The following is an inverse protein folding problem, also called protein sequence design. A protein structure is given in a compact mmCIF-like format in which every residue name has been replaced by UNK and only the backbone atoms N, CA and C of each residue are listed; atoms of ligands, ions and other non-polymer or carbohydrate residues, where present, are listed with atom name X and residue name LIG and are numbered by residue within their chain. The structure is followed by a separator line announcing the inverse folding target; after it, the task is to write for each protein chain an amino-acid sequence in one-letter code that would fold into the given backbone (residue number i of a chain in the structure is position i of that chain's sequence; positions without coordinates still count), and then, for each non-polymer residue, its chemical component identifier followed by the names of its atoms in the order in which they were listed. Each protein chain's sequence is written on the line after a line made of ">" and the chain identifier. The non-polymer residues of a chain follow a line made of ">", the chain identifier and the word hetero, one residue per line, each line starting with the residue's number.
data_IF_347729054138
#
_entry.id   IF_347729054138
#
_cell.length_a   1.000
_cell.length_b   1.000
_cell.length_c   1.000
_cell.angle_alpha   90.00
_cell.angle_beta   90.00
_cell.angle_gamma   90.00
#
_symmetry.space_group_name_H-M   'P 1'
#
loop_
_entity.id
_entity.type
_entity.pdbx_description
1 polymer ?
#
# COMPACT_ATOMS: atom_id res chain seq x y z
N UNK A 1 -43.39 -36.19 36.59
CA UNK A 1 -44.23 -35.67 36.87
C UNK A 1 -45.73 -35.66 36.33
N UNK A 2 -46.74 -36.05 35.63
CA UNK A 2 -47.83 -35.65 35.51
C UNK A 2 -48.44 -34.90 33.96
N UNK A 3 -49.09 -35.57 33.29
CA UNK A 3 -49.98 -37.27 32.67
C UNK A 3 -50.83 -36.38 31.86
N UNK A 4 -50.65 -37.06 30.53
CA UNK A 4 -51.57 -36.87 29.47
C UNK A 4 -53.40 -37.22 30.15
N UNK A 5 -53.72 -36.27 29.37
CA UNK A 5 -55.64 -36.71 28.81
C UNK A 5 -55.34 -36.63 26.99
N UNK A 6 -56.07 -37.50 27.04
CA UNK A 6 -56.77 -37.63 25.54
C UNK A 6 -58.15 -37.77 25.88
N UNK A 7 -59.11 -36.97 24.62
CA UNK A 7 -60.33 -36.57 24.57
C UNK A 7 -60.60 -37.40 23.20
N UNK A 8 -61.44 -38.14 22.77
CA UNK A 8 -61.78 -38.89 20.94
C UNK A 8 -63.12 -38.28 21.26
N UNK A 9 -63.54 -37.66 20.42
CA UNK A 9 -64.86 -37.87 19.60
C UNK A 9 -65.37 -37.84 18.65
N UNK A 10 -65.78 -38.73 17.21
CA UNK A 10 -66.76 -39.46 16.72
C UNK A 10 -66.43 -38.45 15.90
N UNK A 11 -67.17 -39.44 14.35
CA UNK A 11 -67.02 -38.68 13.10
C UNK A 11 -68.81 -38.65 12.79
N UNK A 12 -69.07 -37.83 12.07
CA UNK A 12 -70.04 -37.55 11.47
C UNK A 12 -70.14 -37.17 9.98
N UNK A 13 -70.07 -37.85 8.61
CA UNK A 13 -70.44 -37.87 7.41
C UNK A 13 -71.56 -36.50 7.23
N UNK A 14 -70.56 -35.82 5.74
CA UNK A 14 -72.02 -35.26 5.34
C UNK A 14 -71.07 -35.28 3.79
N UNK A 15 -71.49 -35.76 3.11
CA UNK A 15 -71.59 -35.76 1.33
C UNK A 15 -71.23 -34.77 0.96
N UNK A 16 -70.81 -33.55 0.67
CA UNK A 16 -70.92 -32.72 0.05
C UNK A 16 -69.98 -33.04 -1.90
N UNK A 17 -70.88 -32.67 -2.77
CA UNK A 17 -70.65 -33.05 -3.93
C UNK A 17 -69.36 -32.80 -4.73
N UNK A 18 -68.88 -33.21 -4.81
CA UNK A 18 -67.40 -33.22 -5.96
C UNK A 18 -67.59 -32.27 -6.92
N UNK A 19 -68.69 -31.53 -7.29
CA UNK A 19 -69.03 -30.69 -8.18
C UNK A 19 -68.86 -29.47 -8.03
N UNK A 20 -68.41 -29.21 -6.72
CA UNK A 20 -68.35 -27.40 -6.33
C UNK A 20 -66.43 -27.21 -5.98
N UNK A 21 -65.64 -28.70 -6.21
CA UNK A 21 -64.51 -28.62 -5.68
C UNK A 21 -63.84 -28.12 -7.12
N UNK A 22 -64.34 -28.54 -8.21
CA UNK A 22 -63.52 -28.50 -9.44
C UNK A 22 -63.89 -27.26 -10.37
N UNK A 23 -64.61 -26.34 -9.83
CA UNK A 23 -64.77 -24.75 -10.51
C UNK A 23 -63.98 -23.85 -9.50
N UNK A 24 -63.80 -24.54 -7.98
CA UNK A 24 -62.75 -23.04 -7.30
C UNK A 24 -60.99 -23.38 -7.74
N UNK A 25 -60.63 -24.31 -8.25
CA UNK A 25 -59.49 -24.73 -8.74
C UNK A 25 -58.92 -24.39 -10.29
N UNK A 26 -60.27 -23.74 -10.94
CA UNK A 26 -60.39 -23.78 -12.51
C UNK A 26 -60.14 -21.91 -12.25
N UNK A 27 -60.75 -21.40 -11.29
CA UNK A 27 -60.26 -19.61 -10.99
C UNK A 27 -59.12 -19.28 -10.52
N UNK A 28 -58.25 -20.27 -10.15
CA UNK A 28 -57.04 -19.95 -9.31
C UNK A 28 -55.68 -20.36 -10.58
N UNK A 29 -56.31 -20.42 -11.57
CA UNK A 29 -55.14 -21.03 -12.78
C UNK A 29 -54.78 -19.55 -13.62
N UNK A 30 -55.22 -18.30 -13.41
CA UNK A 30 -55.51 -16.82 -14.53
C UNK A 30 -54.73 -15.78 -13.36
N UNK A 31 -54.69 -16.10 -12.38
CA UNK A 31 -53.95 -14.88 -11.90
C UNK A 31 -52.66 -15.15 -11.55
N UNK A 32 -52.04 -15.12 -12.75
CA UNK A 32 -50.36 -14.64 -12.85
C UNK A 32 -49.91 -13.27 -12.71
N UNK A 33 -50.12 -13.10 -11.13
CA UNK A 33 -49.57 -11.80 -11.21
C UNK A 33 -47.88 -12.04 -11.35
N UNK A 34 -47.76 -11.03 -12.51
CA UNK A 34 -46.30 -10.72 -12.45
C UNK A 34 -45.99 -10.13 -11.48
N UNK A 35 -45.14 -10.59 -10.64
CA UNK A 35 -44.68 -9.59 -9.79
C UNK A 35 -43.41 -9.40 -10.76
N UNK A 36 -42.79 -7.99 -11.03
CA UNK A 36 -42.16 -7.50 -11.37
C UNK A 36 -40.73 -8.31 -10.78
N UNK A 37 -39.83 -9.14 -11.20
CA UNK A 37 -38.39 -9.50 -10.42
C UNK A 37 -37.69 -8.25 -10.34
N UNK A 38 -37.47 -8.08 -9.02
CA UNK A 38 -37.05 -6.69 -8.69
C UNK A 38 -35.69 -7.35 -9.47
N UNK A 39 -34.64 -6.75 -10.48
CA UNK A 39 -33.89 -6.92 -10.31
C UNK A 39 -32.80 -6.45 -9.22
N UNK A 40 -32.26 -7.78 -8.76
CA UNK A 40 -31.83 -7.46 -7.52
C UNK A 40 -30.12 -6.33 -7.78
N UNK A 41 -30.47 -5.17 -7.73
CA UNK A 41 -29.27 -4.19 -7.23
C UNK A 41 -27.84 -4.79 -7.42
N UNK A 42 -26.96 -4.89 -8.22
CA UNK A 42 -25.60 -5.71 -7.72
C UNK A 42 -25.28 -5.33 -6.58
N UNK A 43 -25.17 -6.34 -5.61
CA UNK A 43 -24.78 -6.34 -4.52
C UNK A 43 -23.96 -5.87 -3.82
N UNK A 44 -23.33 -4.06 -3.69
CA UNK A 44 -22.63 -3.33 -3.60
C UNK A 44 -21.17 -4.71 -2.53
N UNK A 45 -20.41 -4.51 -3.71
CA UNK A 45 -19.04 -5.13 -3.02
C UNK A 45 -18.81 -5.00 -1.37
N UNK A 46 -18.46 -6.23 -0.80
CA UNK A 46 -18.26 -5.86 0.69
C UNK A 46 -17.33 -4.81 1.19
N UNK A 47 -16.72 -3.65 1.71
CA UNK A 47 -15.90 -3.15 1.81
C UNK A 47 -14.28 -3.86 2.32
N UNK A 48 -14.55 -4.57 2.79
CA UNK A 48 -13.19 -5.56 2.86
C UNK A 48 -12.79 -6.25 1.62
N UNK A 49 -13.58 -6.61 1.22
CA UNK A 49 -13.66 -7.60 -0.41
C UNK A 49 -13.25 -6.59 -1.52
N UNK A 50 -13.42 -5.01 -1.46
CA UNK A 50 -12.85 -4.11 -1.72
C UNK A 50 -11.57 -3.26 -1.37
N UNK A 51 -11.11 -3.78 -0.42
CA UNK A 51 -9.67 -3.48 0.15
C UNK A 51 -8.74 -4.32 -0.59
N UNK A 52 -9.04 -5.92 -0.24
CA UNK A 52 -7.75 -6.93 -0.91
C UNK A 52 -8.31 -6.78 -2.27
N UNK A 53 -9.18 -7.00 -2.84
CA UNK A 53 -9.24 -6.60 -4.34
C UNK A 53 -8.32 -5.20 -4.64
N UNK A 54 -8.12 -4.37 -3.91
CA UNK A 54 -7.53 -3.05 -4.49
C UNK A 54 -5.93 -3.56 -4.11
N UNK A 55 -5.21 -3.84 -3.08
CA UNK A 55 -4.47 -4.58 -3.05
C UNK A 55 -3.78 -5.32 -3.88
N UNK A 56 -4.60 -6.20 -4.12
CA UNK A 56 -4.01 -7.17 -5.39
C UNK A 56 -3.39 -6.47 -6.43
N UNK A 57 -4.31 -4.98 -6.72
CA UNK A 57 -4.09 -4.37 -8.18
C UNK A 57 -2.84 -3.67 -8.11
N UNK A 58 -2.56 -3.64 -6.55
CA UNK A 58 -1.27 -2.54 -6.28
C UNK A 58 0.14 -3.51 -6.85
N UNK A 59 -0.17 -4.83 -7.09
CA UNK A 59 1.91 -5.79 -7.21
C UNK A 59 2.01 -5.05 -8.49
N UNK A 60 3.69 -5.54 -8.30
CA UNK A 60 4.47 -4.91 -9.08
C UNK A 60 4.23 -3.17 -9.43
N UNK A 61 4.51 -2.73 -8.27
CA UNK A 61 4.23 -1.10 -8.38
C UNK A 61 5.72 -0.22 -8.54
N UNK A 62 5.67 0.79 -8.31
CA UNK A 62 7.12 1.40 -8.22
C UNK A 62 6.67 2.95 -7.51
N UNK A 63 7.47 3.75 -7.07
CA UNK A 63 7.12 5.01 -6.74
C UNK A 63 7.97 6.25 -7.68
N UNK A 64 7.75 7.31 -8.16
CA UNK A 64 7.66 8.65 -8.70
C UNK A 64 8.16 9.76 -7.64
N UNK A 65 9.12 9.58 -7.57
CA UNK A 65 9.64 10.53 -6.07
C UNK A 65 10.06 11.70 -6.46
N UNK A 66 9.79 12.42 -7.41
CA UNK A 66 10.21 14.00 -7.51
C UNK A 66 9.10 15.30 -7.19
N UNK A 67 8.62 14.26 -6.61
CA UNK A 67 7.32 15.53 -5.79
C UNK A 67 7.44 15.70 -4.40
N UNK A 68 8.19 14.97 -3.70
CA UNK A 68 8.50 14.70 -2.71
C UNK A 68 9.91 15.38 -2.27
N UNK A 69 10.83 15.81 -3.33
CA UNK A 69 12.34 15.80 -3.48
C UNK A 69 12.19 17.88 -3.16
N UNK A 70 11.82 18.45 -2.16
CA UNK A 70 11.77 20.00 -1.91
C UNK A 70 13.14 20.58 -1.42
N UNK A 71 13.80 19.87 -0.91
CA UNK A 71 14.72 19.76 -0.04
C UNK A 71 16.02 20.46 -1.47
N UNK A 72 15.57 20.17 -2.51
CA UNK A 72 16.83 20.28 -3.86
C UNK A 72 16.68 21.97 -4.25
N UNK A 73 15.52 22.60 -3.83
CA UNK A 73 14.63 23.45 -4.21
C UNK A 73 15.03 23.94 -5.73
N UNK A 74 14.90 22.67 -6.63
CA UNK A 74 14.58 22.53 -8.04
C UNK A 74 13.03 23.05 -8.04
N UNK A 75 13.31 23.60 -9.47
CA UNK A 75 11.94 23.40 -9.96
C UNK A 75 10.96 22.54 -10.02
N UNK A 76 9.51 22.40 -9.74
CA UNK A 76 9.05 21.11 -9.66
C UNK A 76 8.79 20.57 -11.12
N UNK A 77 9.13 21.28 -12.16
CA UNK A 77 8.85 20.33 -13.37
C UNK A 77 10.47 19.81 -13.70
N UNK A 78 11.74 20.12 -13.28
CA UNK A 78 12.82 19.39 -13.06
C UNK A 78 12.61 17.62 -12.74
N UNK A 79 12.71 16.88 -13.43
CA UNK A 79 12.55 15.30 -13.04
C UNK A 79 10.86 14.96 -13.05
N UNK A 80 10.24 15.68 -13.71
CA UNK A 80 8.45 15.43 -14.01
C UNK A 80 8.61 14.11 -14.96
N UNK A 81 8.12 13.76 -14.98
CA UNK A 81 7.79 11.92 -15.28
C UNK A 81 6.63 12.41 -16.59
N UNK A 82 7.35 11.81 -17.72
CA UNK A 82 6.65 12.06 -19.60
C UNK A 82 6.10 11.04 -19.50
N UNK A 83 5.37 11.30 -20.32
CA UNK A 83 4.68 10.11 -21.59
C UNK A 83 5.63 8.72 -21.89
N UNK A 84 7.21 8.91 -22.35
CA UNK A 84 8.05 7.67 -22.41
C UNK A 84 8.24 7.11 -21.25
N UNK A 85 8.29 7.59 -19.86
CA UNK A 85 8.44 7.06 -18.55
C UNK A 85 6.96 6.07 -18.38
N UNK A 86 6.09 5.97 -18.56
CA UNK A 86 5.02 5.16 -18.48
C UNK A 86 5.22 4.25 -19.19
N UNK A 87 5.29 4.98 -20.82
CA UNK A 87 5.04 3.48 -21.73
C UNK A 87 6.71 2.47 -21.33
N UNK A 88 7.55 3.11 -20.63
CA UNK A 88 8.81 2.28 -20.27
C UNK A 88 8.18 1.17 -19.49
N UNK A 89 7.42 1.59 -18.03
CA UNK A 89 7.54 1.04 -17.10
C UNK A 89 6.45 0.37 -17.39
N UNK A 90 5.09 0.33 -18.53
CA UNK A 90 4.26 -0.75 -19.20
C UNK A 90 5.37 -2.11 -19.32
N UNK A 91 6.30 -1.32 -20.75
CA UNK A 91 7.08 -2.55 -21.01
C UNK A 91 8.09 -3.33 -20.07
N UNK A 92 8.37 -2.75 -18.96
CA UNK A 92 8.41 -3.72 -17.79
C UNK A 92 7.85 -4.32 -16.98
N UNK A 93 6.51 -4.45 -17.39
CA UNK A 93 5.58 -4.88 -16.54
C UNK A 93 5.00 -4.43 -15.11
N UNK A 94 5.25 -3.26 -14.59
CA UNK A 94 4.42 -2.32 -13.96
C UNK A 94 3.21 -2.64 -14.09
N UNK A 95 2.16 -2.63 -13.12
CA UNK A 95 0.80 -2.25 -12.93
C UNK A 95 0.25 -1.28 -11.88
N UNK A 96 1.28 -1.25 -10.94
CA UNK A 96 0.73 0.72 -9.93
C UNK A 96 2.00 1.29 -10.25
N UNK A 97 1.61 2.51 -9.42
CA UNK A 97 2.01 3.52 -9.50
C UNK A 97 2.15 4.41 -7.80
N UNK A 98 3.24 4.64 -7.45
CA UNK A 98 3.24 5.35 -6.49
C UNK A 98 3.78 7.11 -6.30
N UNK A 99 3.09 8.33 -6.13
CA UNK A 99 3.49 9.00 -5.56
C UNK A 99 3.40 10.15 -4.93
N UNK A 100 4.68 10.11 -4.60
CA UNK A 100 4.83 10.66 -2.84
C UNK A 100 4.64 12.17 -3.28
N UNK A 101 4.00 12.71 -2.61
CA UNK A 101 3.84 14.39 -2.83
C UNK A 101 4.08 15.13 -1.18
N UNK A 102 5.05 16.08 -1.44
CA UNK A 102 5.56 16.89 -0.18
C UNK A 102 4.48 18.21 0.16
N UNK A 103 2.84 17.39 -0.06
CA UNK A 103 2.17 18.74 0.54
C UNK A 103 2.22 19.40 1.52
N UNK A 104 3.70 19.50 2.54
CA UNK A 104 3.83 20.71 3.70
C UNK A 104 4.02 21.78 2.55
N UNK A 105 4.65 21.67 1.66
CA UNK A 105 4.98 22.79 0.90
C UNK A 105 3.80 23.51 0.41
N UNK A 106 2.59 23.01 -0.15
CA UNK A 106 0.95 23.43 -0.02
C UNK A 106 0.58 24.12 1.06
N UNK A 107 0.81 23.65 2.48
CA UNK A 107 0.45 24.28 3.75
C UNK A 107 1.17 25.70 3.43
N UNK A 108 2.35 25.44 3.21
CA UNK A 108 3.46 27.01 3.94
C UNK A 108 3.33 27.88 2.88
N UNK A 109 2.49 27.39 1.27
CA UNK A 109 2.63 28.68 0.79
C UNK A 109 3.82 28.53 -0.35
N UNK A 110 4.74 27.73 -0.39
CA UNK A 110 6.17 27.50 -0.63
C UNK A 110 5.81 27.17 -2.10
N UNK A 111 4.95 26.52 -2.45
CA UNK A 111 4.63 26.42 -3.99
C UNK A 111 2.89 26.60 -4.43
N UNK A 112 2.73 27.39 -5.14
CA UNK A 112 1.50 27.95 -5.49
C UNK A 112 0.30 26.14 -5.35
N UNK A 113 -0.76 26.04 -4.86
CA UNK A 113 -2.06 25.20 -4.86
C UNK A 113 -2.03 24.81 -6.92
N UNK A 114 -1.90 25.60 -7.15
CA UNK A 114 -2.40 25.34 -8.64
C UNK A 114 -0.95 25.01 -9.76
N UNK A 115 0.00 25.25 -9.21
CA UNK A 115 1.37 24.69 -9.53
C UNK A 115 1.44 23.19 -9.59
N UNK A 116 1.35 22.82 -8.10
CA UNK A 116 1.68 21.50 -7.52
C UNK A 116 0.65 20.66 -8.32
N UNK A 117 -1.06 21.11 -8.33
CA UNK A 117 -1.81 20.12 -9.31
C UNK A 117 -1.80 19.95 -10.82
N UNK A 118 -1.01 20.89 -11.50
CA UNK A 118 -0.56 20.59 -12.72
C UNK A 118 0.16 19.59 -13.15
N UNK A 119 1.19 18.84 -12.18
CA UNK A 119 1.93 17.53 -12.34
C UNK A 119 0.84 16.66 -12.11
N UNK A 120 0.16 16.92 -10.27
CA UNK A 120 -0.10 15.89 -9.70
C UNK A 120 -1.72 15.34 -11.02
N UNK A 121 -2.33 16.26 -11.82
CA UNK A 121 -3.19 15.92 -12.65
C UNK A 121 -2.96 15.49 -13.96
N UNK A 122 -1.80 15.43 -14.18
CA UNK A 122 -0.95 14.86 -15.78
C UNK A 122 -0.31 13.30 -15.23
N UNK A 123 0.25 13.10 -13.74
CA UNK A 123 0.15 12.31 -13.50
C UNK A 123 -1.56 11.00 -13.25
N UNK A 124 -2.53 11.77 -12.47
CA UNK A 124 -3.49 10.47 -12.63
C UNK A 124 -4.10 10.51 -13.91
N UNK A 125 -4.04 11.72 -14.94
CA UNK A 125 -4.64 11.31 -16.18
C UNK A 125 -3.69 10.08 -17.11
N UNK A 126 -2.35 10.39 -16.69
CA UNK A 126 -1.35 9.70 -17.61
C UNK A 126 -1.35 8.36 -17.03
N UNK A 127 -1.60 7.69 -15.75
CA UNK A 127 -1.78 6.55 -14.95
C UNK A 127 -3.14 6.15 -15.83
N UNK A 128 -3.95 6.67 -15.41
CA UNK A 128 -5.38 5.87 -15.98
C UNK A 128 -5.05 5.70 -17.79
N UNK A 129 -4.39 6.61 -18.53
CA UNK A 129 -4.26 6.25 -19.91
C UNK A 129 -3.63 5.32 -20.45
N UNK A 130 -2.41 4.58 -19.29
CA UNK A 130 -1.40 3.56 -19.52
C UNK A 130 -2.22 2.41 -18.48
N UNK A 131 -3.28 2.38 -17.92
CA UNK A 131 -4.08 1.29 -16.98
C UNK A 131 -3.08 0.41 -15.75
N UNK A 132 -2.24 1.87 -15.54
CA UNK A 132 -1.90 1.96 -13.95
C UNK A 132 -2.84 2.09 -13.10
N UNK A 133 -2.40 1.58 -11.62
CA UNK A 133 -3.54 2.06 -10.39
C UNK A 133 -2.55 2.95 -9.68
N UNK A 134 -2.94 3.97 -9.28
CA UNK A 134 -2.49 4.64 -8.57
C UNK A 134 -2.15 5.36 -7.10
N UNK A 135 -1.45 5.43 -6.35
CA UNK A 135 -1.14 5.77 -4.94
C UNK A 135 -1.07 7.38 -4.92
N UNK A 136 -1.83 8.53 -4.30
CA UNK A 136 -1.09 9.42 -4.00
C UNK A 136 -0.88 9.31 -2.46
N UNK A 137 0.22 9.86 -2.16
CA UNK A 137 1.12 9.83 -0.48
C UNK A 137 1.24 10.88 -0.37
N UNK A 138 0.69 11.43 0.85
CA UNK A 138 1.36 12.46 1.52
C UNK A 138 2.59 11.94 2.03
N UNK A 139 3.88 12.65 1.75
CA UNK A 139 4.81 11.89 1.93
C UNK A 139 5.89 12.99 3.20
N UNK A 140 5.27 13.81 3.13
CA UNK A 140 6.04 14.77 4.09
C UNK A 140 5.02 15.61 5.43
N UNK A 141 5.23 15.69 6.32
CA UNK A 141 4.58 16.32 7.21
C UNK A 141 5.30 17.07 8.69
N UNK A 142 4.79 17.14 9.71
CA UNK A 142 5.56 17.71 10.34
C UNK A 142 4.81 17.18 12.22
N UNK A 143 3.97 15.61 11.94
CA UNK A 143 3.69 14.86 13.06
C UNK A 143 3.80 14.49 13.94
N UNK A 144 3.70 14.61 15.17
CA UNK A 144 4.45 14.17 16.59
C UNK A 144 3.51 14.17 17.19
N UNK A 145 4.20 13.66 18.69
CA UNK A 145 3.15 13.23 20.05
C UNK A 145 2.50 14.86 20.87
N UNK A 146 3.15 15.78 20.51
CA UNK A 146 2.88 17.31 21.54
C UNK A 146 1.56 17.87 20.47
N UNK A 147 2.10 17.67 18.45
CA UNK A 147 0.92 18.42 17.84
C UNK A 147 0.12 17.86 17.23
N UNK A 148 -0.07 16.70 17.25
CA UNK A 148 -0.70 15.68 16.51
C UNK A 148 -2.28 15.93 16.11
N UNK A 149 -3.06 16.57 17.42
CA UNK A 149 -4.15 17.35 16.93
C UNK A 149 -4.24 18.31 16.15
N UNK A 150 -3.69 19.48 16.06
CA UNK A 150 -3.70 20.62 15.33
C UNK A 150 -3.14 19.88 13.66
N UNK A 151 -1.82 18.80 13.31
CA UNK A 151 -1.55 18.36 12.26
C UNK A 151 -2.62 17.40 11.72
N UNK A 152 -3.38 16.68 12.57
CA UNK A 152 -4.48 15.85 11.66
C UNK A 152 -5.50 16.61 11.50
N UNK A 153 -5.94 17.64 12.14
CA UNK A 153 -7.20 18.99 11.57
C UNK A 153 -6.53 18.81 9.96
N UNK A 154 -5.00 19.84 10.08
CA UNK A 154 -4.44 20.06 8.53
C UNK A 154 -4.13 18.75 7.54
N UNK A 155 -4.10 17.80 7.89
CA UNK A 155 -4.03 16.58 7.07
C UNK A 155 -5.13 16.15 6.07
N UNK A 156 -6.26 16.37 7.46
CA UNK A 156 -7.69 15.75 6.59
C UNK A 156 -8.18 17.25 5.38
N UNK A 157 -7.95 18.08 6.03
CA UNK A 157 -8.05 19.23 4.80
C UNK A 157 -7.51 19.10 3.78
N UNK A 158 -6.57 18.97 3.77
CA UNK A 158 -5.49 18.79 2.44
C UNK A 158 -6.38 17.11 1.41
N UNK A 159 -6.54 16.68 2.39
CA UNK A 159 -7.33 14.85 1.73
C UNK A 159 -8.40 15.20 1.13
N UNK A 160 -9.46 16.30 2.30
CA UNK A 160 -10.73 17.08 1.57
C UNK A 160 -10.78 17.63 0.24
N UNK A 161 -9.67 18.44 0.26
CA UNK A 161 -9.25 18.96 -1.41
C UNK A 161 -9.28 18.15 -2.31
N UNK A 162 -8.28 17.31 -2.07
CA UNK A 162 -8.09 16.07 -2.98
C UNK A 162 -9.12 15.41 -3.02
N UNK A 163 -9.35 14.68 -1.95
CA UNK A 163 -11.13 14.05 -2.21
C UNK A 163 -11.88 14.71 -3.41
N UNK A 164 -12.26 15.95 -3.00
CA UNK A 164 -13.40 16.85 -3.82
C UNK A 164 -13.08 16.75 -5.11
N UNK A 165 -11.46 16.99 -5.52
CA UNK A 165 -10.82 17.03 -6.69
C UNK A 165 -10.77 15.93 -7.96
N UNK A 166 -10.74 15.04 -6.52
CA UNK A 166 -10.83 13.22 -7.66
C UNK A 166 -12.09 12.62 -7.38
N UNK A 167 -12.93 13.18 -7.07
CA UNK A 167 -14.42 12.43 -7.50
C UNK A 167 -14.56 11.73 -7.97
N UNK A 168 -14.53 12.26 -9.76
CA UNK A 168 -15.07 11.35 -10.82
C UNK A 168 -14.11 10.59 -10.96
N UNK A 169 -12.90 10.75 -10.34
CA UNK A 169 -11.86 9.42 -10.50
C UNK A 169 -12.28 7.93 -9.82
N UNK A 170 -12.43 6.82 -10.26
CA UNK A 170 -12.67 5.64 -10.27
C UNK A 170 -11.79 5.43 -8.65
N UNK A 171 -12.59 4.96 -7.50
CA UNK A 171 -11.62 4.23 -6.66
C UNK A 171 -10.73 2.61 -6.73
N UNK A 172 -11.00 2.03 -7.42
CA UNK A 172 -10.32 1.35 -8.56
C UNK A 172 -9.00 1.56 -8.93
N UNK A 173 -9.00 3.07 -9.48
CA UNK A 173 -7.80 2.91 -10.63
C UNK A 173 -7.06 4.39 -9.35
N UNK A 174 -7.77 4.84 -8.47
CA UNK A 174 -6.55 6.13 -7.49
C UNK A 174 -7.17 5.71 -5.68
N UNK A 175 -5.48 5.39 -5.17
CA UNK A 175 -6.30 5.01 -3.90
C UNK A 175 -5.09 6.23 -3.17
N UNK A 176 -5.74 6.45 -1.84
CA UNK A 176 -4.79 7.40 -0.94
C UNK A 176 -4.36 7.06 0.39
N UNK A 177 -2.76 7.19 0.32
CA UNK A 177 -1.85 6.50 1.32
C UNK A 177 -2.04 8.23 2.55
N UNK A 178 -2.37 7.71 3.30
CA UNK A 178 -3.17 9.22 4.24
C UNK A 178 -1.73 10.28 4.83
N UNK A 179 -0.64 9.28 5.07
CA UNK A 179 0.43 9.30 5.78
C UNK A 179 1.56 8.24 5.35
N UNK A 180 2.50 8.91 4.55
CA UNK A 180 3.87 8.26 4.18
C UNK A 180 3.70 7.28 5.63
N UNK A 181 5.20 8.22 6.30
CA UNK A 181 5.88 7.58 7.66
C UNK A 181 5.52 8.32 8.97
N UNK A 182 4.82 7.87 9.50
CA UNK A 182 4.54 8.40 10.59
C UNK A 182 5.70 8.24 11.50
N UNK A 183 6.33 9.32 12.20
CA UNK A 183 7.92 9.35 13.17
C UNK A 183 7.44 8.31 14.14
N UNK A 184 8.68 8.33 14.54
CA UNK A 184 9.09 7.73 16.01
C UNK A 184 8.14 8.80 16.82
N UNK A 185 6.81 8.08 16.97
CA UNK A 185 5.94 8.77 18.35
C UNK A 185 4.93 7.47 19.30
N UNK A 186 4.29 7.86 19.80
CA UNK A 186 3.35 7.09 20.50
C UNK A 186 2.21 6.46 19.53
N UNK A 187 2.56 4.85 19.45
CA UNK A 187 1.59 4.10 18.21
C UNK A 187 0.14 4.28 18.64
N UNK A 188 -0.65 4.55 19.62
CA UNK A 188 -2.33 4.84 20.15
C UNK A 188 -2.18 6.60 19.88
N UNK A 189 -1.57 7.53 19.98
CA UNK A 189 -1.45 8.41 19.37
C UNK A 189 -1.68 8.62 18.01
N UNK A 190 -0.73 8.09 17.04
CA UNK A 190 -1.16 7.86 15.53
C UNK A 190 -2.08 6.70 15.27
N UNK A 191 -2.45 6.00 16.10
CA UNK A 191 -3.88 5.44 15.70
C UNK A 191 -4.57 6.11 15.61
N UNK A 192 -5.13 7.05 16.94
CA UNK A 192 -6.24 8.24 16.68
C UNK A 192 -6.33 8.97 15.82
N UNK A 193 -4.73 9.75 15.39
CA UNK A 193 -4.83 10.58 14.36
C UNK A 193 -5.30 10.01 12.77
N UNK A 194 -4.82 8.68 12.37
CA UNK A 194 -5.23 7.63 11.42
C UNK A 194 -6.70 8.04 11.79
N UNK A 195 -7.35 7.13 12.50
CA UNK A 195 -9.11 7.04 12.92
C UNK A 195 -9.86 8.71 12.48
N UNK A 196 -9.66 9.42 13.13
CA UNK A 196 -9.61 10.70 12.89
C UNK A 196 -9.79 10.89 11.74
N UNK A 197 -8.85 10.77 10.68
CA UNK A 197 -8.63 11.58 9.30
C UNK A 197 -9.58 10.12 8.79
N UNK A 198 -9.35 9.08 8.39
CA UNK A 198 -10.19 8.36 8.23
C UNK A 198 -11.86 8.35 8.49
N UNK A 199 -12.19 8.69 9.61
CA UNK A 199 -13.58 9.12 9.98
C UNK A 199 -14.17 10.44 8.91
N UNK A 200 -13.42 11.12 8.80
CA UNK A 200 -13.72 12.55 8.32
C UNK A 200 -14.09 12.41 6.94
N UNK A 201 -12.70 11.58 5.84
CA UNK A 201 -12.90 11.48 5.40
C UNK A 201 -14.09 10.50 4.80
N UNK A 202 -14.56 9.29 5.11
CA UNK A 202 -15.48 8.76 5.19
C UNK A 202 -17.04 9.04 5.08
N UNK A 203 -16.91 10.44 5.47
CA UNK A 203 -18.14 11.50 5.25
C UNK A 203 -18.18 11.89 3.54
N UNK A 204 -17.51 11.65 3.55
CA UNK A 204 -17.30 12.52 1.84
C UNK A 204 -17.13 11.49 0.93
N UNK A 205 -16.18 10.43 0.70
CA UNK A 205 -15.81 9.62 0.41
C UNK A 205 -16.27 7.95 1.14
N UNK A 206 -17.62 7.10 0.33
CA UNK A 206 -17.43 6.37 1.47
C UNK A 206 -17.29 4.94 0.84
N UNK A 207 -16.32 5.36 -0.69
CA UNK A 207 -15.99 4.09 -2.05
C UNK A 207 -14.59 4.58 -1.67
N UNK A 208 -13.73 5.04 -1.46
CA UNK A 208 -12.33 4.93 -1.86
C UNK A 208 -12.00 4.20 -0.70
N UNK A 209 -10.19 3.30 -1.38
CA UNK A 209 -9.76 2.93 -0.16
C UNK A 209 -8.51 3.71 0.13
N UNK A 210 -8.36 3.33 1.53
CA UNK A 210 -7.24 4.19 2.20
C UNK A 210 -6.34 3.50 2.36
N UNK A 211 -4.87 3.54 2.49
CA UNK A 211 -3.68 2.93 2.91
C UNK A 211 -2.90 3.66 3.76
N UNK A 212 -2.78 2.79 5.04
CA UNK A 212 -2.37 3.41 6.12
C UNK A 212 -1.23 2.21 7.08
N UNK A 213 0.05 3.47 7.16
CA UNK A 213 1.00 2.52 8.00
C UNK A 213 0.83 2.54 9.49
N UNK A 214 2.16 2.05 10.11
CA UNK A 214 2.22 2.23 11.71
C UNK A 214 3.17 3.27 12.01
N UNK A 215 3.09 3.82 13.24
CA UNK A 215 4.40 4.74 13.45
C UNK A 215 5.54 4.00 13.74
N UNK A 216 6.60 4.43 13.78
CA UNK A 216 8.27 4.21 13.30
C UNK A 216 8.88 3.78 12.23
N UNK A 217 8.11 5.15 11.63
CA UNK A 217 8.66 4.98 9.73
C UNK A 217 7.94 3.79 9.13
N UNK A 218 6.98 3.27 9.18
CA UNK A 218 6.21 2.14 8.68
C UNK A 218 6.92 0.41 9.02
N UNK A 219 7.58 0.69 10.07
CA UNK A 219 8.26 -0.52 10.33
C UNK A 219 7.71 -1.34 10.30
N UNK A 220 8.23 -2.68 10.25
CA UNK A 220 7.04 -3.91 10.26
C UNK A 220 7.11 -4.09 11.53
N UNK A 221 7.86 -3.91 12.40
CA UNK A 221 7.77 -4.50 14.22
C UNK A 221 6.64 -3.06 14.36
N UNK A 222 6.42 -2.10 14.05
CA UNK A 222 5.44 -1.42 14.93
C UNK A 222 3.88 -1.79 14.15
N UNK A 223 3.58 -2.26 12.86
CA UNK A 223 2.87 -2.81 12.55
C UNK A 223 2.53 -4.35 12.82
N UNK A 224 3.21 -5.00 13.08
CA UNK A 224 2.68 -6.17 13.86
C UNK A 224 2.58 -6.25 15.60
N UNK A 225 2.57 -4.75 15.89
CA UNK A 225 2.03 -4.52 16.90
C UNK A 225 0.64 -3.54 16.78
N UNK A 226 0.19 -3.20 15.75
CA UNK A 226 -0.66 -2.29 15.75
C UNK A 226 -1.95 -2.41 15.50
N UNK A 227 -3.35 -2.02 16.52
CA UNK A 227 -4.16 -2.61 16.27
C UNK A 227 -5.09 -1.86 15.31
N UNK A 228 -5.62 -2.62 14.45
CA UNK A 228 -5.99 -2.39 13.18
C UNK A 228 -7.55 -0.91 13.67
N UNK A 229 -7.67 -0.26 12.27
CA UNK A 229 -8.76 0.38 12.76
C UNK A 229 -10.41 -0.09 12.29
N UNK A 230 -11.07 0.25 12.75
CA UNK A 230 -12.77 -0.62 12.98
C UNK A 230 -13.12 -0.57 10.95
N UNK A 231 -12.61 0.55 10.39
CA UNK A 231 -12.85 0.52 9.02
C UNK A 231 -12.28 -0.74 8.06
N UNK A 232 -13.72 -1.16 7.20
CA UNK A 232 -13.15 -2.30 6.45
C UNK A 232 -12.47 -2.06 5.21
N UNK A 233 -12.12 -0.91 4.45
CA UNK A 233 -11.98 -0.17 3.21
C UNK A 233 -10.48 0.29 3.31
N UNK A 234 -9.71 -0.23 4.33
CA UNK A 234 -8.32 0.06 4.68
C UNK A 234 -7.44 -1.03 3.96
N UNK A 235 -6.36 -0.70 3.32
CA UNK A 235 -4.97 -1.47 3.11
C UNK A 235 -3.94 -1.16 4.04
N UNK A 236 -3.16 -1.86 4.72
CA UNK A 236 -2.19 -1.34 5.64
C UNK A 236 -0.99 -1.43 4.64
N UNK A 237 -0.08 -0.73 5.33
CA UNK A 237 1.42 -0.53 4.37
C UNK A 237 2.72 -0.54 5.48
N UNK A 238 3.59 -0.91 4.80
CA UNK A 238 5.43 -1.25 5.73
C UNK A 238 6.20 -0.94 4.60
N UNK A 239 7.46 -0.02 5.32
CA UNK A 239 8.30 0.09 4.81
C UNK A 239 9.21 -1.40 4.53
N UNK A 240 10.09 -1.60 3.78
CA UNK A 240 10.90 -3.09 3.99
C UNK A 240 12.11 -2.58 3.29
N UNK A 241 13.03 -2.10 4.38
CA UNK A 241 14.71 -1.91 3.88
C UNK A 241 15.49 -2.30 4.86
N UNK A 242 14.95 -3.87 5.19
CA UNK A 242 15.86 -5.18 6.21
C UNK A 242 16.70 -5.74 5.02
N UNK A 243 17.97 -6.28 5.38
CA UNK A 243 18.87 -5.71 6.67
C UNK A 243 19.11 -3.68 6.47
N UNK A 244 18.76 -2.70 7.13
CA UNK A 244 19.35 -1.61 6.64
C UNK A 244 20.25 -1.41 7.04
N UNK A 245 21.36 -1.66 7.44
CA UNK A 245 22.89 -1.94 7.33
C UNK A 245 23.44 -1.65 5.90
N UNK A 246 22.98 -2.95 5.07
CA UNK A 246 22.88 -3.20 3.55
C UNK A 246 22.31 -1.75 3.01
N UNK A 247 20.92 -1.48 3.14
CA UNK A 247 20.21 -0.91 2.07
C UNK A 247 20.26 0.48 2.22
N UNK A 248 20.53 1.43 3.33
CA UNK A 248 21.02 2.74 3.66
C UNK A 248 22.53 2.75 3.88
N UNK A 249 23.27 1.59 3.10
CA UNK A 249 24.80 2.02 3.61
C UNK A 249 25.38 3.29 3.44
N UNK A 250 26.02 4.26 4.43
CA UNK A 250 26.54 5.58 3.42
C UNK A 250 25.65 6.70 3.01
N UNK A 251 24.03 6.65 3.78
CA UNK A 251 23.60 7.06 3.45
C UNK A 251 23.69 8.21 4.31
N UNK A 252 23.94 9.71 3.99
CA UNK A 252 24.43 10.94 5.14
C UNK A 252 23.37 11.48 5.81
N UNK A 253 21.73 11.91 5.33
CA UNK A 253 20.40 11.84 5.68
C UNK A 253 20.28 10.73 7.22
N UNK A 254 20.63 9.64 7.18
CA UNK A 254 20.80 8.64 8.34
C UNK A 254 21.44 9.08 9.41
N UNK A 255 22.80 9.68 9.23
CA UNK A 255 23.49 9.92 9.84
C UNK A 255 24.75 8.44 10.30
N UNK A 256 25.47 8.78 11.01
CA UNK A 256 26.46 7.97 11.52
C UNK A 256 26.51 6.30 11.86
N UNK A 257 25.01 5.95 11.84
CA UNK A 257 24.49 4.52 12.25
C UNK A 257 24.64 4.02 11.04
N UNK A 258 24.85 4.53 9.50
CA UNK A 258 25.08 4.34 8.58
C UNK A 258 26.31 4.14 7.77
N UNK A 259 27.43 4.80 8.51
CA UNK A 259 28.73 4.88 8.10
C UNK A 259 29.56 3.89 7.27
N UNK A 260 29.65 3.05 7.60
CA UNK A 260 30.19 1.69 7.07
C UNK A 260 29.55 1.64 5.68
N UNK A 261 30.51 1.32 4.70
CA UNK A 261 30.29 1.27 3.54
C UNK A 261 30.93 -0.13 3.03
N UNK A 262 30.76 -0.29 1.56
CA UNK A 262 31.09 -1.86 1.04
C UNK A 262 30.58 -2.99 1.51
N UNK A 263 29.28 -3.03 2.53
CA UNK A 263 28.87 -4.23 3.00
C UNK A 263 27.89 -4.53 1.58
N UNK A 264 28.22 -6.19 1.48
CA UNK A 264 27.69 -6.67 0.46
C UNK A 264 26.17 -7.42 0.49
N UNK A 265 25.33 -7.80 0.12
CA UNK A 265 24.07 -8.84 0.22
C UNK A 265 24.38 -10.08 -0.99
N UNK A 266 24.27 -11.23 -0.80
CA UNK A 266 23.98 -11.67 1.06
C UNK A 266 26.14 -11.90 1.57
N UNK A 267 25.62 -11.37 2.78
CA UNK A 267 26.69 -11.59 3.67
C UNK A 267 27.98 -12.57 3.18
N UNK A 268 29.09 -12.06 3.17
CA UNK A 268 30.26 -12.37 2.96
C UNK A 268 31.32 -12.27 3.96
N UNK A 269 32.00 -13.38 4.58
CA UNK A 269 33.27 -12.83 5.28
C UNK A 269 34.26 -12.67 5.14
N UNK A 270 34.28 -13.47 3.85
CA UNK A 270 35.37 -12.43 3.14
C UNK A 270 35.18 -10.84 2.63
N UNK A 271 34.07 -10.33 2.33
CA UNK A 271 34.35 -9.11 1.37
C UNK A 271 33.25 -8.22 2.51
N UNK A 272 33.38 -8.48 4.32
CA UNK A 272 32.63 -7.88 4.61
C UNK A 272 34.15 -6.89 5.67
N UNK A 273 33.11 -5.36 5.30
CA UNK A 273 34.25 -4.30 5.88
C UNK A 273 34.44 -4.05 7.11
N UNK A 274 35.37 -3.13 7.80
CA UNK A 274 35.38 -3.29 9.29
C UNK A 274 34.67 -2.15 9.44
N UNK A 275 33.75 -2.65 10.88
CA UNK A 275 32.99 -0.97 11.13
C UNK A 275 33.70 0.21 10.96
N UNK A 276 33.51 0.86 10.75
CA UNK A 276 33.27 2.47 10.34
C UNK A 276 33.71 2.81 11.91
N UNK A 277 34.62 3.75 12.37
CA UNK A 277 34.46 4.09 13.79
C UNK A 277 33.81 5.16 14.11
N UNK A 278 33.29 5.74 13.08
CA UNK A 278 31.81 7.02 13.73
C UNK A 278 30.54 6.18 14.05
N UNK A 279 30.51 4.59 13.10
CA UNK A 279 29.21 3.84 13.79
C UNK A 279 29.44 3.52 15.21
N UNK A 280 30.43 3.37 15.80
CA UNK A 280 31.15 3.04 17.24
C UNK A 280 29.69 4.18 18.27
N UNK A 281 29.28 2.88 19.33
CA UNK A 281 28.55 3.38 19.91
C UNK A 281 26.73 3.78 19.09
N UNK A 282 26.66 3.63 18.08
CA UNK A 282 25.21 4.09 17.86
C UNK A 282 24.77 2.58 17.27
N UNK A 283 23.17 2.71 16.63
CA UNK A 283 22.77 1.32 16.72
C UNK A 283 23.04 0.67 15.30
N UNK A 284 24.34 1.32 14.71
CA UNK A 284 24.72 1.03 13.60
C UNK A 284 26.19 0.17 14.42
N UNK A 285 26.78 0.12 15.43
CA UNK A 285 27.57 -1.31 15.36
C UNK A 285 26.74 -1.92 16.03
N UNK A 286 25.51 -2.05 16.09
CA UNK A 286 24.39 -3.58 16.87
C UNK A 286 24.18 -3.91 15.70
N UNK A 287 23.71 -2.87 14.34
CA UNK A 287 23.46 -3.70 13.23
C UNK A 287 24.78 -4.25 12.38
N UNK A 288 26.11 -3.70 12.46
CA UNK A 288 26.94 -4.48 12.02
C UNK A 288 27.32 -5.95 12.68
N UNK A 289 26.95 -6.02 14.35
CA UNK A 289 27.52 -7.31 14.63
C UNK A 289 26.19 -8.42 13.88
N UNK A 290 25.44 -7.59 13.75
CA UNK A 290 23.94 -8.82 13.12
C UNK A 290 24.11 -8.63 12.27
N UNK A 291 24.67 -8.68 11.22
CA UNK A 291 24.41 -8.84 10.12
C UNK A 291 25.11 -9.86 9.27
N UNK A 292 26.37 -10.21 10.00
CA UNK A 292 26.19 -12.15 9.13
C UNK A 292 24.81 -13.02 9.09
N UNK A 293 24.23 -12.71 10.34
CA UNK A 293 22.97 -13.18 11.07
C UNK A 293 21.82 -12.97 9.57
N UNK A 294 21.73 -11.34 9.75
CA UNK A 294 20.74 -10.82 8.86
C UNK A 294 20.81 -10.13 7.47
N UNK A 295 22.12 -10.51 6.91
CA UNK A 295 22.45 -10.51 5.98
C UNK A 295 21.88 -11.26 4.40
N UNK A 296 20.86 -12.01 4.40
CA UNK A 296 20.64 -12.83 3.73
C UNK A 296 19.05 -13.36 3.42
N UNK A 297 19.03 -13.82 2.36
CA UNK A 297 17.46 -14.20 1.75
C UNK A 297 16.36 -14.93 3.09
N UNK A 298 16.53 -15.35 3.71
CA UNK A 298 16.24 -16.19 4.96
C UNK A 298 16.02 -15.04 5.83
N UNK A 299 15.99 -14.35 6.24
CA UNK A 299 16.75 -13.47 7.00
C UNK A 299 14.98 -12.64 6.39
N UNK A 300 15.34 -11.93 5.04
CA UNK A 300 14.07 -11.45 4.06
C UNK A 300 13.04 -12.24 4.50
N UNK A 301 13.15 -13.23 3.93
CA UNK A 301 12.03 -13.77 4.45
C UNK A 301 11.26 -13.87 5.33
N UNK A 302 11.60 -14.19 6.48
CA UNK A 302 11.59 -14.46 8.10
C UNK A 302 10.93 -13.00 8.61
N UNK A 303 11.30 -12.13 8.23
CA UNK A 303 10.85 -10.96 8.45
C UNK A 303 9.63 -10.40 7.82
N UNK A 304 9.86 -10.81 6.66
CA UNK A 304 8.51 -10.67 5.80
C UNK A 304 7.31 -11.25 6.74
N UNK A 305 7.25 -12.42 7.23
CA UNK A 305 6.40 -13.10 7.49
C UNK A 305 5.88 -12.64 8.68
N UNK A 306 6.51 -11.71 9.40
CA UNK A 306 6.01 -11.21 10.93
C UNK A 306 4.96 -10.52 10.50
N UNK A 307 5.19 -9.25 9.57
CA UNK A 307 3.75 -8.86 9.14
C UNK A 307 2.67 -9.49 7.99
N UNK A 308 2.88 -10.27 7.18
CA UNK A 308 1.86 -11.48 6.81
C UNK A 308 0.95 -12.27 7.92
N UNK A 309 1.83 -12.77 9.42
CA UNK A 309 0.94 -13.07 10.37
C UNK A 309 -0.12 -12.16 10.97
N UNK A 310 0.67 -10.80 10.81
CA UNK A 310 -0.15 -9.82 11.46
C UNK A 310 -1.64 -9.74 10.10
N UNK A 311 -1.20 -9.64 9.32
CA UNK A 311 -2.43 -9.57 8.57
C UNK A 311 -3.51 -10.32 8.14
N UNK A 312 -3.04 -11.57 8.24
CA UNK A 312 -3.98 -12.64 8.58
C UNK A 312 -4.77 -13.05 9.76
N UNK A 313 -3.90 -12.50 10.72
CA UNK A 313 -4.90 -12.14 12.49
C UNK A 313 -5.66 -11.32 12.26
N UNK A 314 -5.61 -10.37 11.45
CA UNK A 314 -6.52 -9.31 11.55
C UNK A 314 -8.00 -9.62 9.97
N UNK A 315 -7.71 -10.90 8.74
CA UNK A 315 -7.58 -10.59 7.76
C UNK A 315 -7.80 -9.52 7.26
N UNK A 316 -6.56 -8.70 7.38
CA UNK A 316 -6.58 -7.30 6.29
C UNK A 316 -6.09 -7.73 5.25
N UNK A 317 -5.73 -6.53 4.38
CA UNK A 317 -4.83 -6.47 2.97
C UNK A 317 -3.86 -6.12 3.71
N UNK A 318 -2.11 -6.44 3.38
CA UNK A 318 -1.42 -5.80 3.73
C UNK A 318 -0.46 -5.33 2.26
N UNK A 319 0.46 -4.23 2.14
CA UNK A 319 1.04 -3.99 0.84
C UNK A 319 2.61 -4.05 1.45
N UNK A 320 3.69 -3.56 1.31
CA UNK A 320 4.82 -3.30 0.82
C UNK A 320 4.51 -2.34 0.21
N UNK A 321 4.58 -0.54 1.11
CA UNK A 321 4.69 0.28 0.45
C UNK A 321 6.01 0.98 -0.49
N UNK A 322 7.14 0.67 0.56
CA UNK A 322 8.25 0.72 -0.03
C UNK A 322 9.44 -0.57 -0.08
N UNK A 323 10.63 -1.02 -0.81
CA UNK A 323 11.62 -1.34 -0.79
C UNK A 323 12.52 -1.21 -1.95
N UNK A 324 13.84 -0.91 -1.17
CA UNK A 324 14.86 -0.55 -2.22
C UNK A 324 16.35 -0.75 -1.50
N UNK A 325 17.27 -0.13 -2.33
CA UNK A 325 18.58 0.06 -2.01
C UNK A 325 19.25 1.47 -2.82
N UNK A 326 19.66 1.88 -1.40
CA UNK A 326 20.61 3.28 -1.78
C UNK A 326 22.03 2.82 -2.83
N UNK A 327 21.81 2.96 -3.92
CA UNK A 327 22.59 3.07 -4.99
C UNK A 327 24.25 3.13 -4.97
N UNK A 328 24.74 4.86 -4.20
CA UNK A 328 25.71 5.22 -4.38
C UNK A 328 26.89 4.35 -3.65
N UNK A 329 26.42 3.43 -2.74
CA UNK A 329 27.99 2.70 -2.33
C UNK A 329 27.32 1.14 -2.48
N UNK A 330 26.35 0.74 -2.57
CA UNK A 330 25.95 -1.01 -2.99
C UNK A 330 26.32 -1.22 -3.86
N UNK A 331 27.52 -2.09 -4.24
CA UNK A 331 27.91 -2.49 -5.58
C UNK A 331 26.14 -3.09 -6.46
N UNK A 332 26.32 -3.12 -7.88
CA UNK A 332 25.24 -3.33 -8.45
C UNK A 332 24.47 -5.12 -8.18
N UNK A 333 25.55 -6.17 -8.06
CA UNK A 333 25.44 -7.45 -8.27
C UNK A 333 24.36 -7.73 -6.94
N UNK A 334 25.25 -7.16 -5.72
CA UNK A 334 24.70 -7.08 -4.20
C UNK A 334 22.99 -6.94 -4.56
N UNK A 335 22.71 -5.15 -4.63
CA UNK A 335 21.17 -4.69 -5.33
C UNK A 335 20.71 -5.30 -5.89
N UNK A 336 21.02 -6.37 -7.42
CA UNK A 336 20.26 -7.17 -8.12
C UNK A 336 19.50 -8.53 -6.81
N UNK A 337 20.86 -8.83 -6.61
CA UNK A 337 20.34 -9.90 -5.20
C UNK A 337 19.13 -9.63 -4.72
N UNK A 338 19.82 -8.54 -3.48
CA UNK A 338 18.52 -8.09 -2.78
C UNK A 338 17.49 -8.00 -3.21
N UNK A 339 17.57 -7.15 -4.27
CA UNK A 339 15.66 -6.91 -4.98
C UNK A 339 15.33 -8.09 -5.36
N UNK A 340 15.89 -9.29 -5.33
CA UNK A 340 14.93 -10.41 -6.23
C UNK A 340 15.06 -11.10 -5.09
N UNK A 341 15.99 -11.41 -3.83
CA UNK A 341 15.36 -12.06 -2.53
C UNK A 341 13.81 -11.28 -2.06
N UNK A 342 13.86 -9.92 -2.06
CA UNK A 342 12.73 -9.29 -1.37
C UNK A 342 11.08 -9.49 -2.42
N UNK A 343 11.34 -9.19 -3.77
CA UNK A 343 10.11 -9.35 -4.94
C UNK A 343 10.05 -10.87 -4.51
N UNK A 344 10.86 -11.97 -4.30
CA UNK A 344 10.31 -13.52 -4.28
C UNK A 344 10.09 -13.97 -3.11
N UNK A 345 10.40 -13.20 -1.48
CA UNK A 345 9.63 -13.29 -0.86
C UNK A 345 8.76 -12.55 -0.90
N UNK A 346 8.32 -11.17 -1.01
CA UNK A 346 6.84 -10.68 -0.90
C UNK A 346 6.23 -11.53 -2.32
N UNK A 347 6.19 -12.00 -3.20
CA UNK A 347 5.33 -13.09 -4.34
C UNK A 347 4.82 -14.45 -3.75
N UNK A 348 5.92 -14.98 -2.98
CA UNK A 348 5.62 -16.02 -1.96
C UNK A 348 4.59 -16.39 -0.95
N UNK A 349 4.69 -14.70 -0.36
CA UNK A 349 3.67 -14.71 1.72
C UNK A 349 2.15 -13.80 0.16
N UNK A 350 2.36 -13.56 -0.74
CA UNK A 350 0.86 -13.18 -1.60
C UNK A 350 0.87 -11.21 -0.97
N UNK A 351 2.01 -10.69 -0.94
CA UNK A 351 2.22 -9.26 -0.21
C UNK A 351 2.59 -8.63 -1.80
N UNK A 352 1.57 -7.74 -1.88
CA UNK A 352 2.35 -6.40 -3.09
C UNK A 352 3.19 -5.76 -2.83
N UNK A 353 4.01 -5.31 -3.69
CA UNK A 353 4.88 -4.59 -3.15
C UNK A 353 5.05 -3.45 -4.56
N UNK A 354 5.70 -2.50 -3.43
CA UNK A 354 5.62 -1.06 -4.31
C UNK A 354 7.72 -0.62 -4.71
N UNK A 355 8.32 -0.61 -5.05
CA UNK A 355 10.05 -0.26 -5.83
C UNK A 355 10.30 0.84 -5.15
N UNK A 356 11.08 1.46 -4.27
CA UNK A 356 11.41 2.98 -4.43
C UNK A 356 12.60 3.07 -4.89
N UNK A 357 13.08 3.58 -6.20
CA UNK A 357 11.71 4.03 -6.76
C UNK A 357 12.38 4.36 -8.52
N UNK A 358 11.84 4.91 -8.94
CA UNK A 358 12.09 4.85 -10.53
C UNK A 358 13.45 5.43 -11.10
N UNK A 359 13.54 6.75 -10.32
CA UNK A 359 14.37 7.33 -10.99
C UNK A 359 15.84 8.20 -10.02
N UNK A 360 15.71 8.02 -8.87
CA UNK A 360 16.54 8.71 -7.88
C UNK A 360 17.82 8.15 -7.48
N UNK A 361 18.09 8.31 -6.08
CA UNK A 361 19.23 7.48 -5.43
C UNK A 361 19.27 5.89 -5.19
N UNK A 362 17.93 5.27 -5.38
CA UNK A 362 17.44 4.03 -5.10
C UNK A 362 17.08 3.48 -6.89
N UNK A 363 17.30 4.58 -7.63
CA UNK A 363 16.76 3.71 -9.56
C UNK A 363 17.60 2.30 -9.41
N UNK A 364 16.40 1.37 -10.02
CA UNK A 364 16.92 0.38 -10.75
C UNK A 364 17.69 0.27 -12.16
N UNK A 365 17.94 1.55 -12.76
CA UNK A 365 18.81 1.98 -13.92
C UNK A 365 20.70 2.09 -13.25
N UNK A 366 21.21 2.14 -14.15
CA UNK A 366 22.86 2.58 -14.49
C UNK A 366 22.86 4.27 -14.68
N UNK A 367 21.82 4.62 -15.52
CA UNK A 367 21.63 6.02 -15.82
C UNK A 367 20.16 6.66 -16.18
N UNK A 368 20.29 7.61 -16.98
CA UNK A 368 18.47 7.87 -17.06
C UNK A 368 17.43 6.15 -17.46
N UNK A 369 16.83 6.75 -17.17
CA UNK A 369 15.53 5.44 -17.03
C UNK A 369 15.43 5.64 -18.56
N UNK A 370 15.71 3.98 -19.01
CA UNK A 370 15.75 2.80 -20.24
C UNK A 370 16.35 2.09 -20.35
N UNK A 371 15.39 0.94 -21.42
CA UNK A 371 16.03 -0.41 -21.46
C UNK A 371 17.62 -0.77 -21.65
N UNK A 372 18.43 0.01 -21.81
CA UNK A 372 19.56 0.16 -22.47
C UNK A 372 20.36 0.25 -21.14
N UNK A 373 20.21 1.41 -19.95
CA UNK A 373 20.28 1.83 -18.67
C UNK A 373 20.27 0.44 -17.48
N UNK A 374 18.89 -0.48 -18.07
CA UNK A 374 18.43 -1.34 -17.05
C UNK A 374 19.50 -2.19 -17.20
N UNK A 375 20.25 -3.16 -15.77
CA UNK A 375 21.68 -4.12 -15.75
C UNK A 375 20.93 -5.02 -15.83
N UNK A 376 21.51 -6.00 -16.85
CA UNK A 376 20.87 -7.91 -17.16
C UNK A 376 20.54 -7.96 -15.68
N UNK A 377 21.62 -8.12 -14.67
CA UNK A 377 21.39 -8.53 -13.07
C UNK A 377 19.96 -8.50 -12.69
N UNK A 378 19.49 -6.70 -12.72
CA UNK A 378 18.24 -5.83 -12.35
C UNK A 378 17.20 -6.74 -13.46
N UNK A 379 17.39 -6.89 -14.47
CA UNK A 379 16.34 -7.15 -15.57
C UNK A 379 15.98 -8.47 -15.02
N UNK A 380 16.81 -9.56 -14.33
CA UNK A 380 16.06 -10.55 -13.92
C UNK A 380 15.38 -10.30 -12.41
N UNK A 381 16.51 -9.45 -11.66
CA UNK A 381 15.98 -9.27 -10.51
C UNK A 381 14.10 -8.82 -10.99
N UNK A 382 13.79 -8.08 -11.47
CA UNK A 382 12.53 -7.55 -11.78
C UNK A 382 11.63 -8.24 -12.48
N UNK A 383 12.53 -9.47 -12.67
CA UNK A 383 11.14 -10.02 -13.72
C UNK A 383 10.82 -9.80 -15.16
N UNK A 384 11.88 -8.85 -16.02
CA UNK A 384 11.87 -8.37 -17.12
C UNK A 384 12.34 -9.43 -17.92
N UNK A 385 11.58 -10.00 -19.00
CA UNK A 385 11.77 -10.66 -19.96
C UNK A 385 11.74 -10.01 -21.45
N UNK A 386 12.49 -9.51 -22.22
CA UNK A 386 13.01 -8.41 -23.29
C UNK A 386 12.03 -9.60 -24.96
N UNK A 387 12.16 -11.23 -24.43
CA UNK A 387 11.81 -11.81 -25.10
C UNK A 387 10.72 -12.59 -25.62
N UNK A 388 9.73 -11.85 -24.04
CA UNK A 388 8.60 -11.98 -24.43
C UNK A 388 7.64 -10.65 -24.34
#
# INVERSE_FOLDING_TARGET
>A
MLIIKVISCAAKSKTIRFTQLLNFLLTLLFLTINFPVAKSSPKQAQPRVLAFKRAKSLDNGVSFSWLEQTWNKAPLGQGAIKDADFKLLKKLGYKSLRLPIAFAYFENGQIPTAQLFIYIDKVVKQSRKYGFKLVLDLHNGNLNDTNYTAQTAKIINIWLNITKRYASVSADDLLFELYNEPPHMNPDVWKDAAYNIVTALRKVDKTRTYIIGASNYNSIYELSRFVRLADENIIYTFHFYEPFFFTHQGAAWIGNQVATTGVTFPYSAENFPALNPNAKGTPGESHYNLYPKDGNERSVNDKLQIVKNWGNKYAVPIICGEYGVYNKYADLDSRCRYIKAVRAALKRLNIPGMMWDYNSSFSIFAGPPSILNLPTCMQDAIGYNPIK
#
